data_IF_833850613352
#
_entry.id   IF_833850613352
#
_cell.length_a   1.000
_cell.length_b   1.000
_cell.length_c   1.000
_cell.angle_alpha   90.00
_cell.angle_beta   90.00
_cell.angle_gamma   90.00
#
_symmetry.space_group_name_H-M   'P 1'
#
loop_
_entity.id
_entity.type
_entity.pdbx_description
1 polymer ?
#
# COMPACT_ATOMS: atom_id res chain seq x y z
N UNK A 1 27.49 -8.21 3.37
CA UNK A 1 26.97 -7.25 3.23
C UNK A 1 25.80 -7.58 3.01
N UNK A 2 24.82 -6.58 3.98
CA UNK A 2 23.38 -7.44 3.66
C UNK A 2 22.94 -6.92 2.64
N UNK A 3 21.46 -7.58 2.24
CA UNK A 3 21.08 -7.44 1.07
C UNK A 3 20.19 -6.49 1.34
N UNK A 4 20.52 -5.04 0.84
CA UNK A 4 19.90 -3.64 0.94
C UNK A 4 18.45 -3.82 0.62
N UNK A 5 17.87 -4.63 -0.28
CA UNK A 5 16.72 -4.62 -0.82
C UNK A 5 15.75 -5.54 -0.41
N UNK A 6 16.10 -6.49 1.04
CA UNK A 6 15.43 -7.25 2.12
C UNK A 6 14.37 -6.30 2.32
N UNK A 7 13.12 -6.23 2.87
CA UNK A 7 12.37 -5.16 3.40
C UNK A 7 12.35 -5.58 4.97
N UNK A 8 12.73 -4.47 5.71
CA UNK A 8 13.06 -4.53 7.70
C UNK A 8 11.64 -4.30 7.86
N UNK A 9 11.27 -4.84 9.18
CA UNK A 9 9.94 -4.83 9.35
C UNK A 9 9.67 -3.62 10.21
N UNK A 10 10.94 -2.59 10.33
CA UNK A 10 10.82 -1.65 11.04
C UNK A 10 10.19 -0.74 10.03
N UNK A 11 11.03 -0.51 9.10
CA UNK A 11 10.77 0.47 7.99
C UNK A 11 9.48 0.13 7.32
N UNK A 12 8.98 -0.87 7.47
CA UNK A 12 7.46 -1.29 6.55
C UNK A 12 6.11 -0.46 7.67
N UNK A 13 6.63 -0.94 9.34
CA UNK A 13 5.81 -0.73 9.90
C UNK A 13 5.55 1.05 10.59
N UNK A 14 6.96 1.38 10.13
CA UNK A 14 7.10 3.43 10.02
C UNK A 14 6.14 4.16 8.41
N UNK A 15 6.42 3.12 7.89
CA UNK A 15 5.98 3.63 6.48
C UNK A 15 4.10 3.45 6.95
N UNK A 16 3.85 2.73 7.06
CA UNK A 16 2.38 2.06 7.54
C UNK A 16 1.58 3.12 8.53
N UNK A 17 2.55 3.47 9.57
CA UNK A 17 2.40 4.79 10.85
C UNK A 17 1.88 5.73 10.06
N UNK A 18 2.87 5.89 9.19
CA UNK A 18 3.13 7.42 8.20
C UNK A 18 1.77 7.93 7.65
N UNK A 19 1.43 7.01 6.49
CA UNK A 19 0.49 6.78 6.17
C UNK A 19 -1.18 7.00 6.60
N UNK A 20 -1.17 5.80 7.25
CA UNK A 20 -2.21 6.07 8.65
C UNK A 20 -2.59 7.34 9.32
N UNK A 21 -1.43 8.13 9.63
CA UNK A 21 -1.58 9.26 10.23
C UNK A 21 -1.75 10.43 9.06
N UNK A 22 -1.19 10.74 8.11
CA UNK A 22 -2.07 11.13 6.86
C UNK A 22 -2.75 10.94 6.47
N UNK A 23 -3.54 9.94 6.00
CA UNK A 23 -4.49 9.56 5.19
C UNK A 23 -5.50 9.49 5.89
N UNK A 24 -5.43 8.51 7.06
CA UNK A 24 -6.59 7.66 7.89
C UNK A 24 -7.10 6.96 6.56
N UNK A 25 -6.80 5.89 6.30
CA UNK A 25 -7.45 5.11 5.20
C UNK A 25 -8.24 3.85 6.22
N UNK A 26 -8.56 2.98 5.12
CA UNK A 26 -9.41 1.85 6.05
C UNK A 26 -8.64 0.75 5.90
N UNK A 27 -7.82 0.35 4.94
CA UNK A 27 -6.71 -0.71 5.03
C UNK A 27 -5.78 -0.46 4.39
N UNK A 28 -4.79 -1.00 4.49
CA UNK A 28 -3.57 -1.05 3.58
C UNK A 28 -3.17 -2.38 3.43
N UNK A 29 -2.55 -2.95 2.16
CA UNK A 29 -2.49 -4.30 1.91
C UNK A 29 -1.10 -4.04 1.06
N UNK A 30 -0.34 -5.16 1.13
CA UNK A 30 0.90 -5.26 0.77
C UNK A 30 0.60 -6.36 -0.15
N UNK A 31 1.31 -5.93 -1.84
CA UNK A 31 1.15 -7.19 -2.90
C UNK A 31 2.35 -7.22 -3.58
N UNK A 32 2.51 -8.04 -4.77
CA UNK A 32 3.57 -7.93 -5.25
C UNK A 32 4.71 -8.85 -4.52
N UNK A 33 5.58 -8.89 -5.13
CA UNK A 33 6.98 -9.92 -5.18
C UNK A 33 7.44 -9.94 -3.84
N UNK A 34 7.48 -8.88 -2.84
CA UNK A 34 7.36 -8.93 -1.03
C UNK A 34 6.37 -9.83 -0.55
N UNK A 35 4.95 -9.22 -0.92
CA UNK A 35 4.18 -10.32 -0.36
C UNK A 35 3.90 -12.13 -0.44
N UNK A 36 4.48 -12.00 -1.66
CA UNK A 36 4.51 -13.25 -2.17
C UNK A 36 5.84 -13.63 -1.77
N UNK A 37 6.68 -13.92 -0.86
CA UNK A 37 7.86 -14.31 -0.82
C UNK A 37 9.05 -14.18 -1.50
N UNK A 38 9.10 -13.28 -2.18
CA UNK A 38 9.99 -13.43 -3.71
C UNK A 38 10.34 -12.10 -4.35
N UNK A 39 11.13 -11.53 -3.73
CA UNK A 39 11.57 -10.26 -3.84
C UNK A 39 12.38 -10.21 -4.38
N UNK A 40 12.77 -9.28 -5.96
CA UNK A 40 14.02 -9.18 -6.22
C UNK A 40 14.98 -8.29 -5.70
N UNK A 41 16.24 -8.11 -6.24
CA UNK A 41 16.90 -7.35 -5.48
C UNK A 41 16.81 -5.75 -5.91
N UNK A 42 15.82 -5.59 -7.45
CA UNK A 42 15.58 -4.34 -7.36
C UNK A 42 13.88 -4.16 -7.05
N UNK A 43 13.21 -4.87 -6.47
CA UNK A 43 11.83 -4.48 -6.29
C UNK A 43 11.68 -3.77 -5.30
N UNK A 44 10.73 -2.87 -5.78
CA UNK A 44 9.90 -1.91 -4.98
C UNK A 44 8.52 -2.58 -4.09
N UNK A 45 8.35 -1.85 -2.75
CA UNK A 45 7.07 -2.35 -2.31
C UNK A 45 5.81 -2.19 -2.55
N UNK A 46 5.04 -2.94 -3.18
CA UNK A 46 3.79 -2.47 -3.67
C UNK A 46 2.98 -2.54 -2.76
N UNK A 47 2.09 -1.10 -2.44
CA UNK A 47 1.53 -1.01 -1.51
C UNK A 47 -0.44 -0.27 -1.91
N UNK A 48 -1.64 -1.11 -1.82
CA UNK A 48 -2.80 -0.65 -1.91
C UNK A 48 -3.35 -0.20 -0.58
N UNK A 49 -3.40 1.54 -0.79
CA UNK A 49 -3.89 2.24 0.21
C UNK A 49 -5.47 2.27 -0.11
N UNK A 50 -6.59 1.31 0.61
CA UNK A 50 -7.71 2.09 0.53
C UNK A 50 -8.80 2.90 1.32
N UNK A 51 -9.01 4.25 0.85
CA UNK A 51 -9.48 5.26 1.50
C UNK A 51 -10.93 4.94 2.03
N UNK A 52 -11.84 5.46 2.95
CA UNK A 52 -13.15 4.86 2.97
C UNK A 52 -14.00 6.77 1.67
N UNK A 53 -13.50 7.52 1.90
CA UNK A 53 -13.95 8.09 1.18
C UNK A 53 -12.12 9.24 0.39
N UNK A 54 -12.53 9.87 -0.69
CA UNK A 54 -11.71 10.58 -1.32
C UNK A 54 -12.34 11.96 -1.81
N UNK A 55 -11.63 13.15 -0.93
CA UNK A 55 -11.76 14.70 -2.04
C UNK A 55 -10.53 14.85 -2.89
N UNK A 56 -9.91 13.94 -3.00
CA UNK A 56 -8.72 14.34 -4.41
C UNK A 56 -9.02 13.16 -5.36
N UNK A 57 -8.91 13.75 -6.43
CA UNK A 57 -8.52 13.07 -7.68
C UNK A 57 -7.23 12.14 -7.26
N UNK A 58 -7.39 10.88 -8.05
CA UNK A 58 -6.57 10.05 -7.91
C UNK A 58 -5.08 10.29 -7.90
N UNK A 59 -4.38 10.76 -8.57
CA UNK A 59 -3.09 11.89 -8.84
C UNK A 59 -2.70 12.59 -7.61
N UNK A 60 -3.45 12.76 -6.72
CA UNK A 60 -3.49 13.41 -6.10
C UNK A 60 -3.58 12.88 -4.98
N UNK A 61 -4.09 11.77 -4.58
CA UNK A 61 -4.16 11.14 -3.35
C UNK A 61 -2.93 10.32 -3.42
N UNK A 62 -2.25 9.45 -4.49
CA UNK A 62 -1.06 9.04 -4.74
C UNK A 62 0.14 9.88 -3.74
N UNK A 63 0.40 11.19 -4.70
CA UNK A 63 0.93 12.33 -4.33
C UNK A 63 1.25 12.21 -2.48
N UNK A 64 -0.02 12.24 -2.18
CA UNK A 64 -0.04 12.55 -0.94
C UNK A 64 0.22 11.36 -0.05
N UNK A 65 0.31 10.10 -0.44
CA UNK A 65 0.97 9.04 0.10
C UNK A 65 2.20 8.92 0.05
N UNK A 66 2.63 9.54 -1.36
CA UNK A 66 4.07 9.33 -1.09
C UNK A 66 4.70 10.81 -0.12
N UNK A 67 4.23 11.84 -0.05
CA UNK A 67 4.40 12.60 0.78
C UNK A 67 4.26 12.29 2.01
N UNK A 68 3.75 11.48 2.79
CA UNK A 68 3.52 10.72 3.72
C UNK A 68 5.04 10.33 4.45
N UNK A 69 5.65 9.82 3.05
CA UNK A 69 6.72 8.93 3.21
C UNK A 69 7.88 10.08 3.21
N UNK A 70 7.92 11.11 3.55
CA UNK A 70 9.20 11.84 2.59
C UNK A 70 9.94 11.39 3.98
N UNK A 71 11.36 11.75 3.38
CA UNK A 71 12.15 11.09 4.42
C UNK A 71 12.65 10.05 5.10
N UNK A 72 11.90 9.18 4.87
CA UNK A 72 12.24 7.54 5.17
C UNK A 72 12.58 7.14 3.84
N UNK A 73 13.76 5.99 3.46
CA UNK A 73 13.93 5.60 2.33
C UNK A 73 13.21 4.53 2.58
N UNK A 74 12.43 4.34 1.69
CA UNK A 74 11.18 3.23 1.35
C UNK A 74 10.86 3.44 -0.11
N UNK A 75 11.47 2.23 -0.92
CA UNK A 75 11.41 2.37 -2.12
C UNK A 75 9.88 1.47 -2.20
N UNK A 76 8.84 2.15 -2.73
CA UNK A 76 7.68 2.05 -3.18
C UNK A 76 6.92 2.49 -4.00
N UNK A 77 5.73 1.80 -4.48
CA UNK A 77 4.72 1.82 -5.15
C UNK A 77 3.62 1.85 -4.89
N UNK A 78 2.80 3.14 -4.75
CA UNK A 78 1.50 3.23 -3.97
C UNK A 78 0.45 3.23 -5.11
N UNK A 79 -0.82 2.66 -4.70
CA UNK A 79 -1.79 2.90 -5.15
C UNK A 79 -2.93 3.02 -4.08
N UNK A 80 -3.51 4.30 -4.54
CA UNK A 80 -4.76 4.70 -3.64
C UNK A 80 -6.05 4.61 -3.96
N UNK A 81 -6.55 3.89 -3.79
CA UNK A 81 -8.29 3.56 -3.93
C UNK A 81 -9.16 3.69 -2.94
N UNK A 82 -10.69 4.35 -3.30
CA UNK A 82 -11.30 4.72 -2.66
C UNK A 82 -12.29 2.89 -2.08
N UNK A 83 -13.38 2.98 -0.78
CA UNK A 83 -13.67 1.77 -1.05
C UNK A 83 -14.51 1.82 -2.14
N UNK A 84 -15.18 2.20 -2.85
CA UNK A 84 -16.41 2.18 -4.10
C UNK A 84 -15.56 1.64 -5.16
N UNK A 85 -14.02 2.89 -5.24
CA UNK A 85 -13.28 2.21 -6.54
C UNK A 85 -13.01 0.23 -6.29
N UNK A 86 -12.81 0.21 -5.27
CA UNK A 86 -11.93 -1.20 -4.42
C UNK A 86 -13.62 -2.39 -5.34
N UNK A 87 -14.15 -1.97 -4.64
CA UNK A 87 -15.58 -2.54 -4.54
C UNK A 87 -15.66 -2.99 -5.92
N UNK A 88 -15.44 -1.74 -7.18
CA UNK A 88 -16.20 -1.91 -8.68
C UNK A 88 -14.48 -2.83 -8.61
N UNK A 89 -13.17 -2.81 -8.78
CA UNK A 89 -12.27 -2.91 -9.77
C UNK A 89 -12.03 -4.75 -8.94
N UNK A 90 -12.91 -4.73 -7.86
CA UNK A 90 -12.73 -6.55 -7.37
C UNK A 90 -13.23 -7.23 -8.59
N UNK A 91 -14.26 -7.26 -9.62
CA UNK A 91 -15.02 -7.47 -9.83
C UNK A 91 -14.52 -8.00 -11.53
N UNK A 92 -13.36 -7.14 -11.62
CA UNK A 92 -12.54 -7.25 -13.09
C UNK A 92 -11.63 -8.86 -12.48
N UNK A 93 -11.19 -8.93 -13.56
CA UNK A 93 -10.80 -10.11 -14.03
C UNK A 93 -9.13 -10.42 -13.20
N UNK A 94 -8.62 -8.97 -13.99
CA UNK A 94 -7.06 -9.16 -13.31
C UNK A 94 -7.09 -7.68 -13.04
N UNK A 95 -6.85 -7.58 -11.45
CA UNK A 95 -6.65 -6.17 -11.10
C UNK A 95 -5.82 -6.07 -10.12
N UNK A 96 -4.93 -4.93 -9.92
CA UNK A 96 -4.39 -4.66 -9.12
C UNK A 96 -5.16 -5.16 -7.15
N UNK A 97 -6.41 -4.43 -7.05
CA UNK A 97 -7.04 -4.42 -5.92
C UNK A 97 -7.25 -6.82 -5.76
N UNK A 98 -7.70 -7.29 -6.77
CA UNK A 98 -8.19 -8.36 -6.45
C UNK A 98 -6.47 -9.34 -6.02
N UNK A 99 -5.69 -9.07 -6.88
CA UNK A 99 -4.13 -9.56 -6.47
C UNK A 99 -4.06 -9.31 -4.98
N UNK A 100 -4.10 -7.90 -4.43
CA UNK A 100 -4.10 -7.50 -2.95
C UNK A 100 -4.86 -8.33 -2.43
N UNK A 101 -6.06 -8.68 -2.72
CA UNK A 101 -7.01 -8.95 -1.57
C UNK A 101 -6.65 -10.96 -1.40
N UNK A 102 -6.46 -11.35 -2.73
CA UNK A 102 -6.51 -12.88 -3.02
C UNK A 102 -5.11 -13.65 -2.36
N UNK A 103 -4.39 -12.53 -3.02
CA UNK A 103 -2.59 -13.24 -2.53
C UNK A 103 -1.54 -12.22 -2.03
N UNK A 104 -2.17 -11.42 -1.37
CA UNK A 104 -1.29 -9.92 -0.78
C UNK A 104 -1.72 -10.46 0.92
N UNK A 105 -1.05 -9.50 1.58
CA UNK A 105 -1.22 -9.36 3.01
C UNK A 105 -1.75 -8.08 3.33
N UNK A 106 -3.17 -8.03 4.12
CA UNK A 106 -3.53 -6.90 4.97
C UNK A 106 -2.55 -6.77 6.04
N UNK A 107 -2.32 -5.36 5.99
CA UNK A 107 -1.32 -5.44 6.92
C UNK A 107 -1.31 -4.09 7.52
N UNK A 108 -2.72 -3.34 7.64
CA UNK A 108 -3.20 -2.62 8.26
C UNK A 108 -5.18 -2.61 7.97
N UNK A 109 -5.60 -2.45 9.06
CA UNK A 109 -7.19 -2.17 8.99
C UNK A 109 -7.78 -1.36 10.13
N UNK A 110 -8.29 -0.51 9.45
CA UNK A 110 -8.97 0.52 10.83
C UNK A 110 -10.01 -0.23 11.45
N UNK A 111 -10.30 -0.02 12.98
CA UNK A 111 -11.60 -0.89 13.89
C UNK A 111 -12.27 0.39 13.12
N UNK A 112 -13.51 -0.64 13.49
CA UNK A 112 -14.37 0.36 13.29
C UNK A 112 -14.93 0.29 14.72
N UNK A 113 -15.15 2.37 15.06
CA UNK A 113 -14.92 2.64 16.29
C UNK A 113 -16.55 3.03 16.76
#
# INVERSE_FOLDING_TARGET
MPNVKTLEPRTLDEAIRRIVVEMQPEQIYLYGSHAYGRPHHDSDVDLLVVLGQAALPPRKRARAAYHALRGLFFPAEIKVVTREEMARHLQWNSSVEKAAVEKGRLLYERTPG
#
